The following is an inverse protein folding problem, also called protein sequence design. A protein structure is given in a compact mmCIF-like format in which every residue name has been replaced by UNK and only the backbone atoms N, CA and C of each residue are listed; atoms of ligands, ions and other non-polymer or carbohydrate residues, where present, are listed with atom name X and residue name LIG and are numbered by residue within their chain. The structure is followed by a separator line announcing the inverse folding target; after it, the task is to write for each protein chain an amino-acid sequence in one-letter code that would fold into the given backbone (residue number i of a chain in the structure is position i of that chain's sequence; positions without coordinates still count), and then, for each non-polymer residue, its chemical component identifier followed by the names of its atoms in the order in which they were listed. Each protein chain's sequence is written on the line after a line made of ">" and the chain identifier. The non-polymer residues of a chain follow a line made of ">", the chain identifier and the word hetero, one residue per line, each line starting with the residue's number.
data_IF_542710440899
#
_entry.id   IF_542710440899
#
_cell.length_a   1.000
_cell.length_b   1.000
_cell.length_c   1.000
_cell.angle_alpha   90.00
_cell.angle_beta   90.00
_cell.angle_gamma   90.00
#
_symmetry.space_group_name_H-M   'P 1'
#
loop_
_entity.id
_entity.type
_entity.pdbx_description
1 polymer ?
#
# COMPACT_ATOMS: atom_id res chain seq x y z
N UNK A 1 -7.16 -4.52 11.60
CA UNK A 1 -7.37 -4.66 10.36
C UNK A 1 -8.40 -5.53 9.49
N UNK A 2 -9.19 -4.99 8.78
CA UNK A 2 -10.23 -6.03 8.94
C UNK A 2 -9.72 -6.74 7.36
N UNK A 3 -10.63 -8.24 6.93
CA UNK A 3 -10.13 -9.16 6.11
C UNK A 3 -9.52 -8.69 4.94
N UNK A 4 -10.57 -7.52 4.06
CA UNK A 4 -9.72 -6.94 2.95
C UNK A 4 -9.00 -6.68 3.13
N UNK A 5 -9.14 -5.69 4.01
CA UNK A 5 -7.35 -4.81 4.27
C UNK A 5 -6.27 -5.80 4.70
N UNK A 6 -6.24 -6.46 5.03
CA UNK A 6 -5.24 -7.72 5.63
C UNK A 6 -4.65 -8.48 3.84
N UNK A 7 -5.63 -8.41 3.12
CA UNK A 7 -5.26 -9.18 1.63
C UNK A 7 -4.80 -8.52 0.88
N UNK A 8 -4.72 -6.75 1.25
CA UNK A 8 -4.01 -5.61 0.48
C UNK A 8 -2.71 -5.64 0.59
N UNK A 9 -2.47 -5.37 2.43
CA UNK A 9 -1.44 -6.00 3.38
C UNK A 9 -0.34 -6.95 2.79
N UNK A 10 -1.24 -8.37 2.77
CA UNK A 10 -0.34 -9.37 2.11
C UNK A 10 0.16 -9.33 0.55
N UNK A 11 -0.02 -8.53 -0.04
CA UNK A 11 0.02 -8.49 -1.77
C UNK A 11 1.46 -7.60 -1.39
N UNK A 12 1.77 -6.30 -0.41
CA UNK A 12 3.24 -5.78 -0.06
C UNK A 12 4.22 -6.99 0.46
N UNK A 13 3.70 -7.72 1.40
CA UNK A 13 4.44 -8.48 1.86
C UNK A 13 4.84 -9.91 1.03
N UNK A 14 3.91 -10.36 0.36
CA UNK A 14 4.44 -11.81 -0.28
C UNK A 14 5.20 -10.94 -1.21
N UNK A 15 5.54 -9.86 -1.92
CA UNK A 15 6.19 -9.11 -2.73
C UNK A 15 7.70 -8.66 -2.31
N UNK A 16 7.35 -8.86 -0.99
CA UNK A 16 8.43 -8.03 -0.15
C UNK A 16 9.04 -6.43 -0.82
N UNK A 17 7.68 -5.84 -1.00
CA UNK A 17 7.75 -4.17 -1.43
C UNK A 17 7.22 -3.77 -0.32
N UNK A 18 7.38 -2.15 -0.38
CA UNK A 18 6.54 -0.82 -0.19
C UNK A 18 5.78 -0.58 -1.13
N UNK A 19 5.88 -0.71 -2.38
CA UNK A 19 5.13 -0.07 -3.18
C UNK A 19 4.31 -1.02 -4.32
N UNK A 20 2.85 -0.43 -4.31
CA UNK A 20 2.00 -1.22 -5.23
C UNK A 20 1.13 -0.35 -6.17
N UNK A 21 0.43 -0.80 -6.71
CA UNK A 21 -0.20 0.15 -7.74
C UNK A 21 -1.64 -0.19 -7.15
N UNK A 22 -2.74 0.56 -6.72
CA UNK A 22 -4.12 -0.05 -6.27
C UNK A 22 -5.03 1.08 -6.87
N UNK A 23 -6.35 0.29 -6.96
CA UNK A 23 -7.38 1.37 -7.19
C UNK A 23 -7.44 2.68 -6.06
N UNK A 24 -7.41 4.03 -6.25
CA UNK A 24 -8.01 4.73 -5.40
C UNK A 24 -9.23 4.93 -4.44
N UNK A 25 -10.18 4.65 -5.77
CA UNK A 25 -11.68 4.80 -5.60
C UNK A 25 -12.21 3.40 -4.59
N UNK A 26 -11.28 2.67 -4.60
CA UNK A 26 -11.79 1.23 -3.83
C UNK A 26 -11.73 1.82 -2.01
N UNK A 27 -13.15 1.56 -1.62
CA UNK A 27 -13.04 1.95 0.01
C UNK A 27 -12.12 1.38 1.04
N UNK A 28 -11.63 0.28 0.03
CA UNK A 28 -10.45 -0.91 1.07
C UNK A 28 -9.00 0.09 1.29
N UNK A 29 -8.86 0.61 0.10
CA UNK A 29 -8.00 1.81 0.12
C UNK A 29 -8.15 2.61 0.97
N UNK A 30 -9.01 3.73 0.92
CA UNK A 30 -9.43 4.31 1.16
C UNK A 30 -9.42 4.27 3.05
N UNK A 31 -9.92 3.33 3.30
CA UNK A 31 -9.81 2.46 4.80
C UNK A 31 -8.35 2.89 5.00
N UNK A 32 -7.55 2.30 4.01
CA UNK A 32 -5.77 2.22 4.71
C UNK A 32 -5.51 3.49 4.98
N UNK A 33 -5.35 4.36 4.30
CA UNK A 33 -5.09 5.55 4.01
C UNK A 33 -5.62 6.06 4.84
N UNK A 34 -6.65 6.48 5.58
CA UNK A 34 -7.13 7.39 6.75
C UNK A 34 -6.19 6.65 7.95
N UNK A 35 -6.42 4.82 8.25
CA UNK A 35 -5.50 4.68 9.09
C UNK A 35 -4.31 4.38 8.91
N UNK A 36 -3.83 5.70 8.36
CA UNK A 36 -2.21 5.93 8.32
C UNK A 36 -1.06 4.83 7.56
N UNK A 37 -2.14 3.49 7.06
CA UNK A 37 -0.89 2.57 6.81
C UNK A 37 -0.25 2.98 5.26
N UNK A 38 -1.27 3.66 4.13
CA UNK A 38 -0.58 4.00 2.92
C UNK A 38 -0.89 4.94 2.55
N UNK A 39 -0.13 5.63 2.04
CA UNK A 39 -0.09 6.69 1.38
C UNK A 39 0.67 6.96 -0.15
N UNK A 40 -0.32 8.02 -1.15
CA UNK A 40 -0.23 8.27 -2.23
C UNK A 40 1.42 8.74 -2.57
N UNK A 41 2.11 7.89 -3.46
CA UNK A 41 3.26 8.42 -4.01
C UNK A 41 3.47 9.57 -4.42
N UNK A 42 2.38 9.50 -5.63
CA UNK A 42 2.21 10.40 -6.75
C UNK A 42 0.67 10.68 -6.52
N UNK A 43 -0.03 11.99 -5.40
CA UNK A 43 -1.07 12.09 -5.45
C UNK A 43 -2.00 12.36 -6.74
N UNK A 44 -1.37 13.55 -7.38
CA UNK A 44 -1.95 14.03 -8.96
C UNK A 44 -1.88 12.78 -10.10
N UNK A 45 -1.04 11.51 -9.80
CA UNK A 45 -0.96 10.91 -11.24
C UNK A 45 -1.87 9.55 -10.77
N UNK A 46 -2.93 9.42 -11.83
CA UNK A 46 -3.99 8.58 -11.27
C UNK A 46 -4.34 7.91 -12.91
N UNK A 47 -4.05 6.79 -13.06
CA UNK A 47 -4.16 6.61 -14.66
C UNK A 47 -4.99 5.51 -15.06
N UNK A 48 -6.32 5.41 -15.94
CA UNK A 48 -7.18 4.10 -16.32
C UNK A 48 -6.35 3.16 -16.38
N UNK A 49 -6.73 1.98 -16.09
CA UNK A 49 -6.44 0.50 -16.39
C UNK A 49 -7.07 -0.51 -16.11
N UNK A 50 -7.65 -0.86 -17.29
CA UNK A 50 -8.65 -2.23 -17.52
C UNK A 50 -10.20 -2.21 -17.02
N UNK A 51 -10.39 -1.03 -16.95
CA UNK A 51 -11.79 -0.76 -16.52
C UNK A 51 -12.45 0.36 -15.09
N UNK A 52 -10.72 0.02 -14.54
CA UNK A 52 -10.50 0.65 -13.54
C UNK A 52 -9.64 2.07 -13.44
N UNK A 53 -9.43 2.44 -11.95
CA UNK A 53 -8.39 3.33 -11.95
C UNK A 53 -6.91 2.82 -11.15
N UNK A 54 -5.87 3.27 -11.28
CA UNK A 54 -4.26 3.11 -10.55
C UNK A 54 -3.88 4.11 -10.30
N UNK A 55 -3.34 3.86 -9.20
CA UNK A 55 -2.47 4.77 -8.43
C UNK A 55 -1.36 3.82 -7.66
N UNK A 56 -0.20 4.65 -7.42
CA UNK A 56 1.01 4.33 -6.95
C UNK A 56 1.08 4.34 -5.45
N UNK A 57 0.95 3.59 -4.45
CA UNK A 57 0.99 3.78 -2.82
C UNK A 57 2.09 3.04 -1.96
N UNK A 58 2.27 3.76 -1.48
CA UNK A 58 3.25 3.41 -0.80
C UNK A 58 2.88 2.98 0.92
N UNK A 59 3.47 2.17 1.66
CA UNK A 59 3.57 1.59 2.99
C UNK A 59 4.58 3.06 3.62
N UNK A 60 3.22 3.56 4.93
CA UNK A 60 4.25 4.39 5.83
C UNK A 60 5.07 4.17 6.43
N UNK A 61 6.23 4.64 6.67
CA UNK A 61 6.75 4.15 7.63
C UNK A 61 6.87 3.85 9.39
N UNK A 62 5.31 4.23 9.69
CA UNK A 62 5.12 3.28 10.74
C UNK A 62 4.49 1.73 10.12
N UNK A 63 3.90 1.89 9.27
CA UNK A 63 3.67 0.96 8.78
C UNK A 63 4.36 -0.38 8.30
N UNK A 64 5.86 0.08 7.59
CA UNK A 64 7.25 -0.56 7.43
C UNK A 64 7.11 -0.77 8.73
N UNK A 65 7.76 -0.37 9.57
CA UNK A 65 8.30 -0.74 10.70
C UNK A 65 7.23 -1.90 11.87
N UNK A 66 6.07 -1.60 11.61
CA UNK A 66 4.99 -2.58 12.19
C UNK A 66 5.33 -3.95 11.33
N UNK A 67 4.98 -4.05 10.17
CA UNK A 67 4.89 -5.10 9.12
C UNK A 67 6.22 -6.04 9.35
N UNK A 68 7.50 -5.04 8.91
CA UNK A 68 8.71 -6.08 8.38
C UNK A 68 9.85 -5.76 9.69
N UNK A 69 9.64 -4.67 10.26
CA UNK A 69 10.59 -4.79 11.33
C UNK A 69 11.77 -4.48 11.14
N UNK A 70 12.91 -4.02 11.75
CA UNK A 70 14.15 -3.07 11.79
C UNK A 70 14.93 -4.01 10.64
N UNK A 71 14.76 -4.97 10.74
CA UNK A 71 16.06 -5.93 9.65
C UNK A 71 15.64 -6.21 8.37
N UNK A 72 14.01 -6.11 8.41
CA UNK A 72 14.08 -6.66 6.96
C UNK A 72 14.18 -5.47 6.35
N UNK A 73 14.12 -3.77 6.39
CA UNK A 73 13.61 -2.74 5.80
C UNK A 73 15.71 -2.85 5.16
N UNK A 74 16.49 -3.12 5.63
CA UNK A 74 17.72 -3.43 5.36
C UNK A 74 17.83 -4.11 4.11
N UNK A 75 17.13 -5.23 3.87
CA UNK A 75 17.20 -6.11 2.63
C UNK A 75 17.03 -5.12 1.31
N UNK A 76 16.69 -3.94 1.71
CA UNK A 76 15.98 -3.09 0.71
C UNK A 76 16.86 -2.43 0.46
N UNK A 77 17.93 -1.85 1.21
CA UNK A 77 19.15 -0.92 0.40
C UNK A 77 20.33 -1.48 -0.27
#
# INVERSE_FOLDING_TARGET
>A
LTENEQEIISRYMNKGTIQQFLDPYNPVTGRLIDKGVLVALHPDVIFPSGGHYCQSFVLTPPAIKHLYGDHEIRSVQ
#
